data_IF_811673681195
#
_entry.id   IF_811673681195
#
_cell.length_a   1.000
_cell.length_b   1.000
_cell.length_c   1.000
_cell.angle_alpha   90.00
_cell.angle_beta   90.00
_cell.angle_gamma   90.00
#
_symmetry.space_group_name_H-M   'P 1'
#
loop_
_entity.id
_entity.type
_entity.pdbx_description
1 polymer ?
#
# COMPACT_ATOMS: atom_id res chain seq x y z
N UNK A 1 -1.54 -6.10 -1.62
CA UNK A 1 -1.79 -5.07 -1.32
C UNK A 1 -0.47 -4.14 -0.77
N UNK A 2 -0.96 -2.73 -1.28
CA UNK A 2 0.96 -2.16 -0.41
C UNK A 2 0.26 -2.12 1.08
N UNK A 3 1.70 -1.70 2.11
CA UNK A 3 1.48 -1.51 3.39
C UNK A 3 1.28 -0.38 3.69
N UNK A 4 1.07 0.77 2.45
CA UNK A 4 0.34 2.11 2.98
C UNK A 4 -1.02 2.20 3.20
N UNK A 5 -1.17 0.83 2.06
CA UNK A 5 -3.53 0.87 2.24
C UNK A 5 -3.41 0.02 3.43
N UNK A 6 -2.85 -0.83 3.81
CA UNK A 6 -2.93 -1.88 5.09
C UNK A 6 -2.74 -1.17 6.46
N UNK A 7 -1.74 0.04 6.45
CA UNK A 7 -2.12 0.71 7.69
C UNK A 7 -2.55 1.75 7.77
N UNK A 8 -3.27 2.02 6.71
CA UNK A 8 -4.30 3.25 6.76
C UNK A 8 -5.93 3.00 6.76
N UNK A 9 -5.97 1.24 6.66
CA UNK A 9 -7.29 0.71 7.41
C UNK A 9 -7.25 0.19 8.36
N UNK A 10 -5.58 0.01 9.16
CA UNK A 10 -5.32 0.11 10.51
C UNK A 10 -5.90 1.41 10.92
N UNK A 11 -5.12 2.29 10.90
CA UNK A 11 -5.80 3.93 11.50
C UNK A 11 -6.97 3.80 11.48
N UNK A 12 -7.64 3.51 9.96
CA UNK A 12 -9.27 4.21 10.71
C UNK A 12 -10.05 3.06 11.31
N UNK A 13 -9.86 2.16 11.34
CA UNK A 13 -10.37 0.89 12.18
C UNK A 13 -10.28 1.10 13.46
N UNK A 14 -8.83 1.03 13.94
CA UNK A 14 -8.95 1.32 15.41
C UNK A 14 -9.51 2.89 16.26
N UNK A 15 -9.24 4.01 14.72
CA UNK A 15 -9.85 4.92 15.46
C UNK A 15 -11.79 4.99 15.77
N UNK A 16 -12.15 3.91 14.69
CA UNK A 16 -13.92 3.28 15.05
C UNK A 16 -13.77 2.66 16.47
N UNK A 17 -12.77 1.75 16.65
CA UNK A 17 -12.87 1.38 18.35
C UNK A 17 -12.92 -0.64 17.65
N UNK A 18 -12.86 -0.64 16.50
CA UNK A 18 -13.00 -1.94 15.66
C UNK A 18 -11.90 -3.00 15.56
N UNK A 19 -11.21 -3.44 16.55
CA UNK A 19 -10.37 -4.01 16.79
C UNK A 19 -10.06 -5.52 16.44
N UNK A 20 -11.76 -6.03 16.89
CA UNK A 20 -11.54 -7.50 16.62
C UNK A 20 -11.38 -7.27 14.85
N UNK A 21 -12.87 -6.62 13.71
CA UNK A 21 -12.44 -6.70 13.13
C UNK A 21 -11.09 -6.26 12.16
N UNK A 22 -10.53 -5.37 12.60
CA UNK A 22 -8.93 -5.38 12.30
C UNK A 22 -8.27 -6.98 12.07
N UNK A 23 -8.08 -7.25 13.23
CA UNK A 23 -7.83 -8.71 13.70
C UNK A 23 -7.96 -9.76 12.56
N UNK A 24 -9.21 -9.85 12.20
CA UNK A 24 -9.79 -10.93 11.27
C UNK A 24 -9.55 -10.39 10.07
N UNK A 25 -9.42 -9.09 9.45
CA UNK A 25 -9.10 -8.32 7.99
C UNK A 25 -7.58 -8.73 7.90
N UNK A 26 -6.02 -8.75 8.87
CA UNK A 26 -5.11 -9.50 8.76
C UNK A 26 -5.28 -10.56 8.52
N UNK A 27 -5.50 -11.46 9.51
CA UNK A 27 -5.55 -13.04 9.21
C UNK A 27 -6.28 -13.34 7.67
N UNK A 28 -7.41 -12.92 7.15
CA UNK A 28 -8.32 -13.01 5.97
C UNK A 28 -7.17 -12.72 5.08
N UNK A 29 -6.87 -11.43 5.08
CA UNK A 29 -6.45 -10.76 3.46
C UNK A 29 -4.67 -11.09 3.46
N UNK A 30 -4.30 -11.02 4.44
CA UNK A 30 -2.97 -10.77 4.37
C UNK A 30 -2.22 -12.64 4.66
N UNK A 31 -2.09 -13.21 6.26
CA UNK A 31 -2.11 -14.24 6.55
C UNK A 31 -2.43 -15.18 5.58
N UNK A 32 -3.48 -15.33 5.21
CA UNK A 32 -4.11 -16.98 4.44
C UNK A 32 -3.87 -16.16 3.22
N UNK A 33 -3.36 -14.96 2.62
CA UNK A 33 -3.98 -14.14 1.10
C UNK A 33 -2.59 -13.87 0.72
N UNK A 34 -3.17 -12.15 0.24
CA UNK A 34 -2.11 -11.47 -0.37
C UNK A 34 -1.20 -11.28 0.38
N UNK A 35 0.23 -11.09 -0.57
CA UNK A 35 1.07 -10.98 -0.64
C UNK A 35 1.10 -9.05 0.06
N UNK A 36 1.95 -8.22 0.57
CA UNK A 36 2.18 -6.70 1.13
C UNK A 36 3.46 -6.13 0.09
N UNK A 37 3.05 -5.35 -0.96
CA UNK A 37 4.03 -4.69 -0.98
C UNK A 37 4.06 -3.40 -0.35
N UNK A 38 6.15 -3.12 -0.58
CA UNK A 38 6.54 -1.59 0.15
C UNK A 38 7.76 -1.58 -0.62
N UNK A 39 8.00 -0.50 -0.10
CA UNK A 39 9.08 -0.06 -0.71
C UNK A 39 10.06 0.65 0.31
N UNK A 40 11.82 0.11 0.18
CA UNK A 40 12.34 0.83 0.65
C UNK A 40 12.53 1.92 0.86
N UNK A 41 13.07 2.82 2.39
CA UNK A 41 12.94 4.65 2.49
C UNK A 41 13.96 5.07 1.33
N UNK A 42 15.01 4.21 0.65
CA UNK A 42 15.37 5.12 -0.37
C UNK A 42 14.79 5.64 -1.87
N UNK A 43 14.21 4.62 -1.93
CA UNK A 43 13.27 4.83 -2.84
C UNK A 43 12.51 5.93 -2.96
N UNK A 44 11.73 6.18 -2.02
CA UNK A 44 11.20 7.18 -1.51
C UNK A 44 11.71 8.60 -2.01
N UNK A 45 12.48 8.60 -1.57
CA UNK A 45 13.60 10.02 -2.09
C UNK A 45 12.42 10.07 -4.00
N UNK A 46 12.25 9.48 -4.68
CA UNK A 46 11.85 9.34 -6.06
C UNK A 46 10.59 10.00 -6.20
N UNK A 47 9.85 9.76 -4.90
CA UNK A 47 8.42 10.11 -5.08
C UNK A 47 7.69 11.28 -5.17
N UNK A 48 8.27 12.85 -4.68
CA UNK A 48 7.99 13.83 -5.08
C UNK A 48 8.00 14.20 -6.96
N UNK A 49 8.83 13.18 -7.30
CA UNK A 49 8.91 13.54 -8.96
C UNK A 49 7.95 12.98 -9.69
N UNK A 50 7.80 11.37 -8.98
CA UNK A 50 6.79 10.38 -9.32
C UNK A 50 5.44 11.51 -9.53
N UNK A 51 5.03 11.94 -8.23
CA UNK A 51 4.18 12.55 -8.22
C UNK A 51 3.52 14.00 -9.18
N UNK A 52 5.06 14.92 -9.25
CA UNK A 52 4.88 16.19 -10.07
C UNK A 52 4.54 16.08 -11.70
N UNK A 53 5.23 14.66 -11.94
CA UNK A 53 5.49 13.86 -13.53
C UNK A 53 3.90 13.07 -13.94
N UNK A 54 3.51 13.15 -13.01
CA UNK A 54 1.92 12.29 -13.79
C UNK A 54 0.85 13.14 -12.27
N UNK A 55 0.89 14.22 -11.92
CA UNK A 55 0.05 14.80 -10.88
C UNK A 55 -0.70 13.87 -10.00
N UNK A 56 0.21 13.49 -9.04
CA UNK A 56 -0.96 12.18 -8.53
C UNK A 56 -0.46 13.18 -6.84
N UNK A 57 -1.51 12.70 -6.16
CA UNK A 57 -1.13 12.72 -4.50
C UNK A 57 0.02 11.77 -3.64
N UNK A 58 -0.34 11.65 -2.51
CA UNK A 58 0.81 11.07 -2.32
C UNK A 58 0.36 9.54 -2.12
N UNK A 59 -0.46 9.17 -1.69
CA UNK A 59 -0.87 7.64 -1.86
C UNK A 59 -1.10 7.35 -3.45
N UNK A 60 -1.46 8.06 -3.99
CA UNK A 60 -1.67 7.47 -5.92
C UNK A 60 -0.09 7.24 -6.28
N UNK A 61 0.66 7.91 -6.20
CA UNK A 61 2.38 8.29 -6.07
C UNK A 61 3.07 7.43 -5.82
N UNK A 62 2.89 6.30 -4.66
CA UNK A 62 3.39 5.53 -3.90
C UNK A 62 3.06 3.95 -4.38
N UNK A 63 1.79 4.19 -4.47
CA UNK A 63 1.27 2.76 -4.73
C UNK A 63 1.70 2.39 -6.61
N UNK A 64 1.80 3.53 -7.36
CA UNK A 64 2.36 3.51 -8.88
C UNK A 64 3.57 3.31 -8.73
N UNK A 65 4.38 3.91 -8.06
CA UNK A 65 6.19 3.17 -8.21
C UNK A 65 5.93 2.20 -7.41
N UNK A 66 5.41 1.22 -6.40
CA UNK A 66 5.47 0.24 -6.02
C UNK A 66 5.20 -0.96 -7.37
N UNK A 67 3.75 -0.87 -7.86
CA UNK A 67 3.51 -1.52 -9.44
C UNK A 67 4.33 -1.31 -10.09
N UNK A 68 5.79 -0.72 -10.55
CA UNK A 68 6.13 -0.52 -11.37
C UNK A 68 7.53 -1.36 -11.21
N UNK A 69 7.98 -0.73 -9.78
CA UNK A 69 8.89 -1.41 -9.34
C UNK A 69 9.04 -3.28 -8.80
N UNK A 70 7.97 -3.98 -9.27
CA UNK A 70 7.74 -5.06 -9.12
C UNK A 70 7.93 -5.68 -10.66
N UNK A 71 8.47 -6.70 -10.68
CA UNK A 71 8.25 -7.69 -11.75
C UNK A 71 7.31 -8.00 -12.52
N UNK A 72 5.97 -7.46 -12.72
CA UNK A 72 4.91 -8.21 -12.93
C UNK A 72 4.47 -7.95 -14.26
N UNK A 73 4.87 -9.17 -15.03
CA UNK A 73 4.13 -9.27 -16.35
C UNK A 73 2.35 -9.35 -16.22
N UNK A 74 1.96 -7.85 -16.41
CA UNK A 74 0.66 -7.87 -16.59
C UNK A 74 -0.23 -8.19 -17.49
N UNK A 75 -0.56 -9.54 -17.11
CA UNK A 75 -1.47 -9.81 -18.07
C UNK A 75 -2.44 -9.26 -18.10
N UNK A 76 -2.66 -8.17 -19.40
CA UNK A 76 -3.90 -7.75 -19.69
C UNK A 76 -4.99 -8.44 -20.05
#
# INVERSE_FOLDING_TARGET
MTDLALHSIGIILFRLGKYELFTSFVEDMIINGMEILSSPPEDLIKLDRTAQQYNLDFDDAYQYMLVLSQPLSVVL
#
